data_IF_407236742447
#
_entry.id   IF_407236742447
#
_cell.length_a   1.000
_cell.length_b   1.000
_cell.length_c   1.000
_cell.angle_alpha   90.00
_cell.angle_beta   90.00
_cell.angle_gamma   90.00
#
_symmetry.space_group_name_H-M   'P 1'
#
loop_
_entity.id
_entity.type
_entity.pdbx_description
1 polymer ?
#
# COMPACT_ATOMS: atom_id res chain seq x y z
N UNK A 1 22.91 19.66 -12.16
CA UNK A 1 21.35 19.79 -11.20
C UNK A 1 20.04 18.63 -11.28
N UNK A 2 20.41 17.37 -10.12
CA UNK A 2 20.02 15.93 -10.33
C UNK A 2 18.81 15.98 -9.53
N UNK A 3 18.00 16.93 -10.04
CA UNK A 3 16.56 16.85 -9.01
C UNK A 3 15.74 15.72 -9.47
N UNK A 4 15.66 14.62 -8.79
CA UNK A 4 14.70 13.35 -8.97
C UNK A 4 13.51 14.08 -9.11
N UNK A 5 12.70 13.89 -10.07
CA UNK A 5 11.25 13.85 -9.94
C UNK A 5 10.72 12.84 -9.43
N UNK A 6 9.26 13.19 -8.67
CA UNK A 6 8.66 12.75 -8.32
C UNK A 6 7.14 12.61 -8.56
N UNK A 7 6.21 11.72 -8.95
CA UNK A 7 5.03 12.26 -9.33
C UNK A 7 4.13 12.49 -7.80
N UNK A 8 3.59 13.45 -8.61
CA UNK A 8 2.78 14.45 -7.68
C UNK A 8 1.81 13.44 -6.34
N UNK A 9 1.05 12.73 -7.07
CA UNK A 9 0.27 11.60 -6.07
C UNK A 9 0.98 10.84 -5.11
N UNK A 10 2.57 10.27 -5.84
CA UNK A 10 3.34 9.69 -4.57
C UNK A 10 3.58 9.81 -3.94
N UNK A 11 3.77 11.55 -3.82
CA UNK A 11 4.33 12.54 -3.02
C UNK A 11 3.16 12.81 -1.96
N UNK A 12 1.82 13.17 -2.66
CA UNK A 12 0.79 12.86 -1.40
C UNK A 12 0.10 12.33 -0.54
N UNK A 13 0.76 10.52 -1.46
CA UNK A 13 0.68 9.31 -0.03
C UNK A 13 1.29 9.13 0.70
N UNK A 14 2.68 9.90 0.18
CA UNK A 14 3.72 9.28 1.07
C UNK A 14 3.69 10.05 2.06
N UNK A 15 3.74 11.35 1.94
CA UNK A 15 2.94 12.17 2.79
C UNK A 15 1.93 11.77 3.87
N UNK A 16 0.70 10.99 3.82
CA UNK A 16 -0.18 10.68 4.21
C UNK A 16 0.18 9.52 5.16
N UNK A 17 1.22 8.88 4.30
CA UNK A 17 1.73 7.81 5.18
C UNK A 17 2.75 7.77 6.10
N UNK A 18 3.51 8.95 6.14
CA UNK A 18 4.27 9.71 6.84
C UNK A 18 6.07 8.49 6.89
N UNK A 19 6.02 7.81 5.26
CA UNK A 19 6.80 7.11 4.39
C UNK A 19 7.18 7.03 3.50
N UNK A 20 8.11 6.82 3.17
CA UNK A 20 8.05 6.68 1.44
C UNK A 20 7.50 5.19 1.07
N UNK A 21 6.68 4.54 -0.46
CA UNK A 21 6.35 3.64 -0.49
C UNK A 21 7.26 2.52 -0.67
N UNK A 22 6.68 1.68 -0.38
CA UNK A 22 7.45 0.17 -0.85
C UNK A 22 7.63 -0.34 -2.10
N UNK A 23 8.88 -1.01 -2.80
CA UNK A 23 8.94 -1.74 -4.16
C UNK A 23 7.55 -2.23 -4.77
N UNK A 24 6.99 -3.10 -3.86
CA UNK A 24 5.62 -3.38 -4.50
C UNK A 24 4.28 -2.59 -3.94
N UNK A 25 4.53 -1.26 -3.77
CA UNK A 25 3.83 -0.05 -3.55
C UNK A 25 2.84 0.32 -4.77
N UNK A 26 1.98 0.75 -5.17
CA UNK A 26 1.28 1.96 -6.08
C UNK A 26 0.32 2.46 -5.83
N UNK A 27 0.46 3.84 -6.21
CA UNK A 27 -0.82 4.55 -6.10
C UNK A 27 -1.90 4.80 -6.98
N UNK A 28 -2.94 4.83 -6.81
CA UNK A 28 -4.40 4.61 -8.16
C UNK A 28 -5.21 5.78 -7.88
N UNK A 29 -5.91 6.40 -8.64
CA UNK A 29 -6.97 7.25 -9.13
C UNK A 29 -8.37 6.40 -8.65
N UNK A 30 -9.01 6.47 -7.80
CA UNK A 30 -10.56 5.90 -7.43
C UNK A 30 -11.38 6.16 -8.55
N UNK A 31 -11.51 7.36 -9.10
CA UNK A 31 -12.09 7.99 -10.16
C UNK A 31 -11.67 8.20 -11.49
N UNK A 32 -10.35 7.28 -11.80
CA UNK A 32 -9.56 7.20 -13.01
C UNK A 32 -9.43 8.84 -13.64
N UNK A 33 -9.31 9.79 -12.60
CA UNK A 33 -9.10 11.15 -13.41
C UNK A 33 -7.39 11.14 -12.66
N UNK A 34 -6.28 11.30 -13.91
CA UNK A 34 -4.87 11.28 -13.27
C UNK A 34 -3.99 12.41 -12.63
N UNK A 35 -5.42 13.57 -12.85
CA UNK A 35 -4.41 15.21 -12.29
C UNK A 35 -5.86 15.38 -10.87
N UNK A 36 -6.55 14.30 -10.59
CA UNK A 36 -7.10 14.30 -9.69
C UNK A 36 -6.25 13.71 -8.54
N UNK A 37 -5.29 14.49 -7.60
CA UNK A 37 -4.33 13.79 -6.91
C UNK A 37 -5.07 14.14 -5.17
N UNK A 38 -6.67 14.49 -4.80
CA UNK A 38 -6.65 14.78 -3.56
C UNK A 38 -6.55 13.45 -2.77
N UNK A 39 -5.89 13.47 -1.34
CA UNK A 39 -5.67 12.25 -0.27
C UNK A 39 -7.41 11.43 -1.01
N UNK A 40 -8.67 11.53 -0.81
CA UNK A 40 -9.42 10.85 -0.77
C UNK A 40 -9.63 10.35 -1.80
N UNK A 41 -9.43 10.48 -2.88
CA UNK A 41 -9.44 9.83 -4.41
C UNK A 41 -7.95 9.51 -4.92
N UNK A 42 -7.29 9.23 -4.18
CA UNK A 42 -5.96 8.16 -4.47
C UNK A 42 -5.98 6.91 -3.22
N UNK A 43 -5.56 5.61 -3.51
CA UNK A 43 -5.25 4.43 -2.90
C UNK A 43 -4.45 4.05 -2.96
N UNK A 44 -3.50 3.47 -1.50
CA UNK A 44 -2.47 2.49 -2.07
C UNK A 44 -2.80 1.23 -2.21
N UNK A 45 -2.08 0.53 -3.39
CA UNK A 45 -2.36 -0.57 -4.03
C UNK A 45 -0.92 -1.30 -3.59
N UNK A 46 -0.99 -3.01 -3.25
CA UNK A 46 0.31 -3.53 -3.06
C UNK A 46 0.22 -4.38 -4.35
N UNK A 47 1.45 -4.83 -4.83
CA UNK A 47 1.70 -5.88 -6.10
C UNK A 47 2.58 -6.99 -5.57
N UNK A 48 1.80 -8.18 -5.92
CA UNK A 48 2.25 -10.05 -5.65
C UNK A 48 1.11 -10.47 -5.15
N UNK A 49 -0.06 -9.81 -4.70
CA UNK A 49 -1.28 -10.14 -4.66
C UNK A 49 -2.14 -10.58 -5.60
N UNK A 50 -3.81 -11.48 -6.15
CA UNK A 50 -4.18 -11.24 -6.97
C UNK A 50 -4.80 -10.35 -7.12
N UNK A 51 -5.01 -9.60 -8.86
CA UNK A 51 -5.02 -8.50 -8.88
C UNK A 51 -6.38 -7.92 -8.77
N UNK A 52 -6.63 -6.37 -7.83
CA UNK A 52 -7.51 -5.86 -7.52
C UNK A 52 -7.63 -5.95 -6.16
N UNK A 53 -6.94 -6.19 -5.57
CA UNK A 53 -7.07 -6.93 -3.69
C UNK A 53 -6.68 -5.54 -3.18
N UNK A 54 -7.26 -4.85 -2.18
CA UNK A 54 -6.63 -3.25 -1.53
C UNK A 54 -5.98 -4.28 -0.49
N UNK A 55 -5.53 -2.63 -0.13
CA UNK A 55 -4.20 -2.89 0.94
C UNK A 55 -5.00 -3.40 2.81
N UNK A 56 -6.54 -2.59 2.47
CA UNK A 56 -7.14 -2.69 4.04
C UNK A 56 -8.02 -4.08 3.71
N UNK A 57 -8.00 -4.90 2.31
CA UNK A 57 -8.56 -5.87 2.60
C UNK A 57 -8.01 -7.20 2.59
N UNK A 58 -6.52 -7.08 2.99
CA UNK A 58 -5.55 -7.92 2.79
C UNK A 58 -4.80 -7.81 4.20
N UNK A 59 -4.84 -6.37 5.03
CA UNK A 59 -4.73 -6.87 6.45
C UNK A 59 -5.89 -6.78 7.10
N UNK A 60 -6.91 -6.70 6.74
CA UNK A 60 -8.36 -7.47 7.52
C UNK A 60 -8.51 -8.93 7.38
N UNK A 61 -7.81 -9.51 6.37
CA UNK A 61 -7.69 -10.74 5.85
C UNK A 61 -6.60 -11.49 6.87
N UNK A 62 -5.74 -11.05 6.75
CA UNK A 62 -4.16 -11.23 7.73
C UNK A 62 -4.26 -10.96 9.21
N UNK A 63 -5.52 -10.39 9.83
CA UNK A 63 -5.96 -9.73 11.02
C UNK A 63 -6.56 -11.43 11.50
N UNK A 64 -7.84 -11.75 10.32
CA UNK A 64 -8.43 -12.77 10.88
C UNK A 64 -7.50 -14.41 10.82
N UNK A 65 -6.85 -14.35 9.98
CA UNK A 65 -5.99 -15.45 9.98
C UNK A 65 -4.47 -15.56 11.05
N UNK A 66 -4.38 -14.28 11.87
CA UNK A 66 -3.70 -14.21 13.10
C UNK A 66 -3.99 -14.44 13.79
N UNK A 67 -5.71 -14.04 14.18
CA UNK A 67 -6.48 -14.54 14.97
C UNK A 67 -6.70 -15.87 15.54
N UNK A 68 -6.84 -16.40 14.06
CA UNK A 68 -7.34 -18.16 13.80
C UNK A 68 -6.37 -19.26 14.09
N UNK A 69 -5.34 -18.41 14.00
CA UNK A 69 -3.93 -19.42 13.70
C UNK A 69 -2.62 -19.07 14.06
N UNK A 70 -2.74 -18.02 15.09
CA UNK A 70 -1.22 -17.15 15.50
C UNK A 70 -0.56 -17.72 16.42
N UNK A 71 -1.30 -18.95 16.99
CA UNK A 71 -0.58 -20.22 17.94
C UNK A 71 0.43 -20.93 17.17
N UNK A 72 -0.15 -21.35 15.75
CA UNK A 72 0.59 -22.12 15.17
C UNK A 72 1.71 -21.89 14.34
N UNK A 73 1.47 -20.15 13.88
CA UNK A 73 3.11 -19.98 13.97
C UNK A 73 4.31 -20.13 14.49
N UNK A 74 5.49 -21.00 13.67
CA UNK A 74 7.09 -21.29 13.79
C UNK A 74 7.27 -19.85 13.92
N UNK A 75 8.39 -19.78 14.97
CA UNK A 75 8.46 -18.64 15.41
C UNK A 75 9.86 -17.86 13.94
N UNK A 76 9.11 -16.57 13.76
CA UNK A 76 9.60 -15.86 12.85
C UNK A 76 11.34 -16.01 12.72
N UNK A 77 11.31 -16.69 11.60
CA UNK A 77 12.82 -16.80 11.67
C UNK A 77 13.10 -15.00 10.86
N UNK A 78 13.99 -14.52 12.25
CA UNK A 78 15.00 -13.16 11.80
C UNK A 78 16.02 -13.23 10.30
N UNK A 79 15.27 -12.91 9.37
CA UNK A 79 16.42 -12.65 8.57
C UNK A 79 17.83 -11.46 8.73
#
# INVERSE_FOLDING_TARGET
MNGRYVLEHIAVMETQLGRYLHPDERVHHKNKVRNDNRPQNLELWSVGHPSGARVEDMLAWAYEVIERYGDVCPPKKLA
#
